data_IF_186656483503
#
_entry.id   IF_186656483503
#
_cell.length_a   1.000
_cell.length_b   1.000
_cell.length_c   1.000
_cell.angle_alpha   90.00
_cell.angle_beta   90.00
_cell.angle_gamma   90.00
#
_symmetry.space_group_name_H-M   'P 1'
#
loop_
_entity.id
_entity.type
_entity.pdbx_description
1 polymer ?
#
# COMPACT_ATOMS: atom_id res chain seq x y z
N UNK A 1 24.07 -29.17 -23.33
CA UNK A 1 23.95 -29.61 -21.93
C UNK A 1 25.54 -29.43 -21.53
N UNK A 2 25.50 -28.21 -21.19
CA UNK A 2 27.32 -27.49 -20.75
C UNK A 2 26.99 -28.14 -19.29
N UNK A 3 28.46 -29.10 -19.24
CA UNK A 3 29.07 -29.47 -18.25
C UNK A 3 29.42 -28.52 -16.96
N UNK A 4 28.69 -28.71 -15.97
CA UNK A 4 28.92 -28.19 -14.56
C UNK A 4 30.53 -28.08 -14.39
N UNK A 5 31.18 -27.55 -14.22
CA UNK A 5 32.24 -28.05 -13.62
C UNK A 5 32.74 -27.00 -12.19
N UNK A 6 33.44 -27.67 -11.67
CA UNK A 6 33.53 -27.79 -9.98
C UNK A 6 34.15 -26.21 -9.04
N UNK A 7 34.13 -25.33 -10.16
CA UNK A 7 33.99 -23.92 -9.83
C UNK A 7 32.99 -23.45 -9.81
N UNK A 8 31.51 -23.80 -10.58
CA UNK A 8 30.40 -23.47 -10.57
C UNK A 8 29.38 -23.50 -8.87
N UNK A 9 30.09 -24.86 -8.22
CA UNK A 9 29.94 -24.94 -6.99
C UNK A 9 30.02 -24.54 -5.79
N UNK A 10 30.78 -23.41 -5.88
CA UNK A 10 31.79 -22.51 -4.59
C UNK A 10 30.81 -21.47 -4.73
N UNK A 11 30.45 -20.80 -3.89
CA UNK A 11 30.19 -19.13 -3.26
C UNK A 11 30.93 -17.95 -3.50
N UNK A 12 30.41 -17.09 -4.44
CA UNK A 12 31.64 -16.02 -4.11
C UNK A 12 32.25 -15.52 -2.85
N UNK A 13 33.92 -15.23 -2.74
CA UNK A 13 34.11 -14.54 -1.54
C UNK A 13 33.18 -13.28 -1.59
N UNK A 14 33.20 -12.71 -0.32
CA UNK A 14 32.95 -11.19 -0.34
C UNK A 14 34.07 -10.61 -0.97
N UNK A 15 34.88 -10.47 -1.08
CA UNK A 15 35.73 -9.73 -1.88
C UNK A 15 35.54 -9.58 -3.41
N UNK A 16 35.34 -10.75 -3.53
CA UNK A 16 35.11 -11.01 -4.86
C UNK A 16 33.41 -10.07 -5.73
N UNK A 17 32.27 -10.18 -4.46
CA UNK A 17 31.44 -9.38 -4.76
C UNK A 17 31.14 -8.10 -4.78
N UNK A 18 32.37 -7.40 -3.70
CA UNK A 18 33.34 -6.08 -3.64
C UNK A 18 33.41 -5.77 -4.94
N UNK A 19 34.25 -7.05 -5.53
CA UNK A 19 35.29 -6.53 -7.12
C UNK A 19 34.42 -6.20 -7.96
N UNK A 20 33.05 -7.08 -7.69
CA UNK A 20 32.01 -7.07 -8.86
C UNK A 20 31.42 -5.54 -8.70
N UNK A 21 30.87 -5.29 -7.48
CA UNK A 21 29.57 -4.18 -7.32
C UNK A 21 30.86 -3.01 -7.65
N UNK A 22 31.59 -2.70 -6.73
CA UNK A 22 32.31 -1.27 -7.36
C UNK A 22 32.84 -0.92 -8.90
N UNK A 23 32.80 -2.70 -10.03
CA UNK A 23 33.39 -2.26 -11.48
C UNK A 23 32.11 -1.86 -11.48
N UNK A 24 31.00 -2.66 -11.45
CA UNK A 24 29.25 -2.04 -11.97
C UNK A 24 29.10 -0.56 -11.47
N UNK A 25 29.44 -0.31 -10.41
CA UNK A 25 29.55 1.22 -9.72
C UNK A 25 30.20 1.82 -10.57
N UNK A 26 31.63 1.92 -10.88
CA UNK A 26 32.06 2.53 -11.94
C UNK A 26 32.06 2.64 -13.30
N UNK A 27 31.31 2.04 -14.03
CA UNK A 27 30.93 1.97 -15.11
C UNK A 27 29.32 2.78 -15.33
N UNK A 28 28.57 2.32 -14.38
CA UNK A 28 27.16 3.51 -13.74
C UNK A 28 27.57 4.88 -13.50
N UNK A 29 28.89 5.17 -12.92
CA UNK A 29 29.41 6.65 -12.86
C UNK A 29 29.85 7.29 -14.26
N UNK A 30 30.55 6.17 -14.82
CA UNK A 30 31.48 6.57 -16.27
C UNK A 30 29.88 7.12 -17.30
N UNK A 31 28.92 6.00 -17.33
CA UNK A 31 27.95 6.39 -18.13
C UNK A 31 26.76 7.91 -18.01
N UNK A 32 27.01 7.64 -16.44
CA UNK A 32 26.02 9.13 -16.38
C UNK A 32 26.77 10.78 -16.42
N UNK A 33 28.42 10.36 -15.94
CA UNK A 33 28.77 11.70 -16.45
C UNK A 33 29.04 12.02 -17.91
N UNK A 34 28.95 10.98 -19.06
CA UNK A 34 28.49 10.84 -20.58
C UNK A 34 27.08 11.66 -20.71
N UNK A 35 26.14 11.13 -20.05
CA UNK A 35 24.68 11.22 -20.03
C UNK A 35 24.51 12.87 -19.78
N UNK A 36 25.62 13.87 -18.75
CA UNK A 36 25.83 15.09 -18.12
C UNK A 36 24.47 15.48 -17.24
N UNK A 37 24.22 13.94 -16.27
CA UNK A 37 23.52 14.04 -15.18
C UNK A 37 23.65 15.45 -14.42
N UNK A 38 22.71 16.19 -13.90
CA UNK A 38 22.79 17.46 -13.02
C UNK A 38 22.77 17.21 -11.67
N UNK A 39 23.17 18.21 -11.01
CA UNK A 39 23.53 18.22 -9.47
C UNK A 39 21.84 18.13 -9.10
N UNK A 40 20.84 18.85 -9.58
CA UNK A 40 19.22 18.68 -9.06
C UNK A 40 19.08 17.02 -9.35
N UNK A 41 19.06 16.52 -10.31
CA UNK A 41 19.05 15.51 -11.20
C UNK A 41 19.20 14.20 -9.95
N UNK A 42 20.88 14.40 -9.54
CA UNK A 42 21.78 12.94 -8.73
C UNK A 42 21.05 13.48 -6.87
N UNK A 43 20.88 14.83 -6.59
CA UNK A 43 20.72 14.90 -5.31
C UNK A 43 19.05 14.66 -5.07
N UNK A 44 18.05 14.39 -6.01
CA UNK A 44 16.80 13.59 -6.36
C UNK A 44 16.78 12.40 -6.19
N UNK A 45 18.03 11.81 -6.95
CA UNK A 45 17.62 10.37 -6.88
C UNK A 45 18.71 10.00 -5.70
N UNK A 46 19.56 10.88 -5.03
CA UNK A 46 20.74 10.50 -3.52
C UNK A 46 19.18 10.33 -2.85
N UNK A 47 18.00 11.19 -2.70
CA UNK A 47 17.39 11.05 -1.65
C UNK A 47 16.14 10.01 -1.74
N UNK A 48 15.88 9.82 -3.14
CA UNK A 48 15.33 8.52 -2.93
C UNK A 48 15.33 7.22 -2.99
N UNK A 49 15.65 6.63 -1.97
CA UNK A 49 15.91 5.33 -1.75
C UNK A 49 15.21 4.12 -2.72
N UNK A 50 14.71 4.40 -3.14
CA UNK A 50 13.54 3.36 -4.08
C UNK A 50 14.36 3.37 -5.55
N UNK A 51 14.65 4.29 -6.07
CA UNK A 51 15.56 4.40 -7.67
C UNK A 51 16.94 3.60 -7.59
N UNK A 52 18.07 3.86 -6.61
CA UNK A 52 19.20 2.64 -6.21
C UNK A 52 18.87 1.25 -6.58
N UNK A 53 17.60 0.87 -5.48
CA UNK A 53 17.15 -0.21 -5.67
C UNK A 53 16.49 -0.89 -6.98
N UNK A 54 15.72 0.14 -7.78
CA UNK A 54 15.15 -0.64 -8.83
C UNK A 54 16.50 -0.58 -10.05
N UNK A 55 17.37 0.41 -9.90
CA UNK A 55 18.65 0.28 -10.52
C UNK A 55 19.52 -1.31 -10.82
N UNK A 56 19.54 -1.57 -9.31
CA UNK A 56 20.22 -2.56 -9.00
C UNK A 56 18.99 -3.87 -9.11
N UNK A 57 18.19 -3.88 -9.45
CA UNK A 57 17.18 -5.09 -9.84
C UNK A 57 17.51 -5.25 -11.17
N UNK A 58 17.54 -4.07 -11.90
CA UNK A 58 17.65 -4.28 -13.32
C UNK A 58 19.14 -4.91 -13.82
N UNK A 59 19.56 -4.40 -12.70
CA UNK A 59 21.46 -4.77 -13.21
C UNK A 59 21.41 -6.60 -12.32
N UNK A 60 20.84 -6.67 -11.94
CA UNK A 60 20.92 -8.55 -11.49
C UNK A 60 20.27 -9.31 -12.02
N UNK A 61 18.96 -9.05 -12.52
CA UNK A 61 18.07 -9.56 -13.63
C UNK A 61 19.12 -10.18 -15.16
N UNK A 62 19.68 -8.93 -15.85
CA UNK A 62 20.74 -8.51 -16.90
C UNK A 62 21.41 -9.77 -16.93
N UNK A 63 22.03 -9.73 -15.05
CA UNK A 63 23.24 -11.37 -15.03
C UNK A 63 22.90 -12.05 -14.88
N UNK A 64 21.54 -12.62 -14.93
CA UNK A 64 20.88 -13.99 -15.30
C UNK A 64 20.69 -14.45 -13.45
N UNK A 65 20.55 -13.49 -12.74
CA UNK A 65 20.37 -13.30 -10.87
C UNK A 65 19.23 -13.02 -10.61
N UNK A 66 17.75 -14.02 -9.96
CA UNK A 66 17.13 -13.33 -9.76
C UNK A 66 17.57 -13.06 -7.78
N UNK A 67 18.25 -11.72 -7.79
CA UNK A 67 19.04 -11.33 -6.31
C UNK A 67 17.76 -10.81 -5.77
N UNK A 68 16.71 -10.58 -5.91
CA UNK A 68 15.84 -9.91 -4.79
C UNK A 68 14.59 -10.80 -5.64
N UNK A 69 14.27 -11.86 -3.97
CA UNK A 69 12.90 -12.41 -4.33
C UNK A 69 12.26 -11.39 -3.21
N UNK A 70 10.72 -11.23 -3.73
CA UNK A 70 9.96 -10.04 -3.39
C UNK A 70 9.63 -10.21 -1.83
N UNK A 71 9.49 -9.20 -1.07
CA UNK A 71 9.33 -9.60 0.39
C UNK A 71 7.81 -10.44 0.38
N UNK A 72 8.23 -11.47 1.01
CA UNK A 72 6.85 -12.60 1.16
C UNK A 72 5.78 -11.95 1.43
N UNK A 73 5.52 -10.94 2.18
CA UNK A 73 4.01 -10.04 2.16
C UNK A 73 3.83 -9.77 0.90
N UNK A 74 4.94 -8.78 0.41
CA UNK A 74 4.12 -8.47 -1.55
C UNK A 74 3.74 -9.85 -2.01
N UNK A 75 4.07 -10.68 -2.19
CA UNK A 75 4.03 -12.30 -2.56
C UNK A 75 2.64 -12.42 -2.21
N UNK A 76 2.57 -12.81 -0.70
CA UNK A 76 0.68 -12.93 -0.20
C UNK A 76 -0.02 -12.00 -0.80
N UNK A 77 0.22 -10.61 -0.94
CA UNK A 77 -0.68 -9.73 -1.64
C UNK A 77 -0.84 -9.75 -3.09
N UNK A 78 0.21 -10.39 -3.81
CA UNK A 78 -0.30 -10.62 -5.23
C UNK A 78 -0.97 -11.85 -5.29
N UNK A 79 -0.97 -13.21 -4.37
CA UNK A 79 -1.56 -13.89 -4.16
C UNK A 79 -3.19 -13.47 -4.18
N UNK A 80 -3.15 -12.96 -2.94
CA UNK A 80 -4.52 -12.83 -2.69
C UNK A 80 -5.42 -11.05 -3.89
N UNK A 81 -4.70 -10.43 -4.73
CA UNK A 81 -5.28 -10.20 -5.71
C UNK A 81 -5.45 -11.04 -6.86
N UNK A 82 -4.60 -11.77 -7.33
CA UNK A 82 -5.10 -12.53 -7.96
C UNK A 82 -5.90 -13.58 -7.97
N UNK A 83 -6.59 -14.26 -6.68
CA UNK A 83 -7.68 -14.83 -6.43
C UNK A 83 -9.29 -13.77 -6.85
N UNK A 84 -8.66 -12.90 -6.73
CA UNK A 84 -9.70 -11.77 -6.79
C UNK A 84 -10.19 -11.41 -8.27
N UNK A 85 -9.47 -11.87 -9.03
CA UNK A 85 -9.36 -12.10 -10.75
C UNK A 85 -8.28 -10.41 -11.09
N UNK A 86 -7.58 -9.98 -9.99
CA UNK A 86 -6.46 -8.66 -10.28
C UNK A 86 -5.37 -9.47 -10.12
N UNK A 87 -5.26 -9.08 -11.64
CA UNK A 87 -3.01 -9.31 -12.04
C UNK A 87 -2.33 -8.12 -11.19
N UNK A 88 -1.19 -8.76 -10.81
CA UNK A 88 -0.57 -7.32 -10.15
C UNK A 88 1.10 -8.22 -10.34
N UNK A 89 1.82 -7.26 -10.95
CA UNK A 89 3.33 -7.67 -10.34
C UNK A 89 4.13 -7.10 -9.08
N UNK A 90 4.80 -7.73 -8.12
CA UNK A 90 5.32 -6.93 -6.89
C UNK A 90 6.98 -6.73 -7.37
N UNK A 91 7.78 -7.30 -8.38
CA UNK A 91 8.79 -7.32 -8.97
C UNK A 91 9.54 -5.59 -8.72
N UNK A 92 8.38 -4.69 -8.92
CA UNK A 92 9.14 -3.04 -9.00
C UNK A 92 8.71 -2.19 -7.91
N UNK A 93 7.75 -3.26 -6.73
CA UNK A 93 7.22 -2.56 -5.66
C UNK A 93 8.32 -2.50 -4.48
N UNK A 94 8.02 -1.59 -3.66
CA UNK A 94 8.83 -0.91 -3.07
C UNK A 94 7.82 -0.96 -0.81
N UNK A 95 8.50 -1.99 -0.03
CA UNK A 95 8.00 -1.53 1.10
C UNK A 95 8.12 0.08 1.64
N UNK A 96 7.69 0.47 2.19
CA UNK A 96 7.62 2.08 2.88
C UNK A 96 8.65 1.44 4.01
N UNK A 97 9.15 2.64 5.00
CA UNK A 97 9.81 2.61 5.81
C UNK A 97 8.19 1.93 7.29
N UNK A 98 8.25 1.12 7.76
CA UNK A 98 7.18 0.54 8.53
C UNK A 98 7.69 1.26 9.92
N UNK A 99 6.61 2.59 10.50
CA UNK A 99 6.83 2.23 11.83
C UNK A 99 6.64 1.15 13.07
N UNK A 100 6.82 1.40 14.29
CA UNK A 100 6.40 0.40 15.08
C UNK A 100 5.01 0.40 15.26
N UNK A 101 4.21 -1.17 15.16
CA UNK A 101 3.34 -1.02 15.12
C UNK A 101 2.58 -1.07 14.03
N UNK A 102 2.93 -0.78 12.66
CA UNK A 102 2.35 -0.71 11.67
C UNK A 102 2.73 -2.36 11.10
N UNK A 103 2.41 -3.24 11.42
CA UNK A 103 2.51 -4.69 11.13
C UNK A 103 1.69 -4.74 9.82
N UNK A 104 0.69 -4.85 9.44
CA UNK A 104 -0.05 -4.49 8.18
C UNK A 104 0.51 -4.45 6.87
N UNK A 105 0.68 -4.80 5.65
CA UNK A 105 0.91 -4.15 4.41
C UNK A 105 -0.18 -4.70 3.24
N UNK A 106 -0.31 -3.44 2.56
CA UNK A 106 -1.43 -3.86 1.45
C UNK A 106 -1.65 -2.77 0.22
N UNK A 107 -1.34 -3.64 -1.14
CA UNK A 107 -0.99 -3.28 -2.66
C UNK A 107 -2.69 -2.27 -3.27
N UNK A 108 -2.14 -1.09 -3.32
CA UNK A 108 -3.16 -0.47 -3.99
C UNK A 108 -2.75 -0.71 -5.70
N UNK A 109 -3.65 -1.43 -6.28
CA UNK A 109 -3.49 -1.41 -7.41
C UNK A 109 -3.62 0.01 -8.31
N UNK A 110 -3.07 0.13 -9.32
CA UNK A 110 -3.44 0.82 -10.26
C UNK A 110 -4.88 1.03 -11.22
N UNK A 111 -5.24 1.63 -11.47
CA UNK A 111 -6.56 1.78 -12.11
C UNK A 111 -8.04 0.80 -11.67
N UNK A 112 -7.67 0.57 -10.31
CA UNK A 112 -8.81 0.13 -9.40
C UNK A 112 -9.62 0.90 -8.75
N UNK A 113 -10.70 1.00 -9.14
CA UNK A 113 -11.93 2.19 -8.62
C UNK A 113 -12.29 1.95 -6.99
N UNK A 114 -12.43 2.30 -6.35
CA UNK A 114 -13.71 2.79 -5.12
C UNK A 114 -14.67 1.95 -5.43
N UNK A 115 -15.72 1.72 -6.68
CA UNK A 115 -16.69 0.66 -6.92
C UNK A 115 -16.18 -0.24 -7.37
N UNK A 116 -15.02 -0.40 -7.59
CA UNK A 116 -14.70 -2.10 -7.90
C UNK A 116 -14.26 -2.66 -6.50
N UNK A 117 -13.84 -1.70 -6.13
CA UNK A 117 -13.14 -2.17 -4.59
C UNK A 117 -14.43 -2.65 -3.76
N UNK A 118 -15.48 -1.76 -3.57
CA UNK A 118 -16.87 -1.90 -3.07
C UNK A 118 -17.89 -3.23 -3.71
N UNK A 119 -17.50 -3.40 -4.85
CA UNK A 119 -18.17 -4.50 -5.66
C UNK A 119 -17.40 -6.14 -4.96
N UNK A 120 -16.19 -6.13 -4.01
CA UNK A 120 -15.38 -7.23 -4.13
C UNK A 120 -15.41 -7.24 -2.70
N UNK A 121 -15.98 -5.96 -1.93
CA UNK A 121 -16.26 -6.30 -0.59
C UNK A 121 -17.38 -6.79 -0.09
N UNK A 122 -18.88 -6.59 -1.12
CA UNK A 122 -20.36 -6.88 -1.25
C UNK A 122 -20.10 -8.43 -1.63
N UNK A 123 -19.17 -8.56 -2.84
CA UNK A 123 -19.30 -10.21 -3.10
C UNK A 123 -18.75 -10.93 -2.15
N UNK A 124 -17.47 -10.91 -1.31
CA UNK A 124 -17.14 -11.56 -0.08
C UNK A 124 -18.01 -11.80 1.01
N UNK A 125 -18.69 -10.10 1.38
CA UNK A 125 -19.70 -10.54 2.04
C UNK A 125 -20.87 -11.45 1.90
N UNK A 126 -21.28 -11.21 0.71
CA UNK A 126 -22.07 -11.89 0.36
C UNK A 126 -21.90 -13.97 0.22
N UNK A 127 -20.79 -14.34 0.03
CA UNK A 127 -20.62 -15.37 0.52
C UNK A 127 -21.01 -16.22 1.72
N UNK A 128 -20.93 -15.32 2.85
CA UNK A 128 -20.84 -15.58 4.45
C UNK A 128 -22.81 -15.19 4.89
N UNK A 129 -23.94 -15.28 3.65
CA UNK A 129 -25.13 -14.34 3.85
C UNK A 129 -24.75 -13.25 4.90
N UNK A 130 -23.69 -12.27 4.21
CA UNK A 130 -23.83 -10.94 5.11
C UNK A 130 -23.82 -9.66 3.80
N UNK A 131 -24.17 -8.31 4.52
CA UNK A 131 -24.63 -7.62 3.45
C UNK A 131 -23.55 -6.60 3.14
N UNK A 132 -23.12 -5.75 1.96
CA UNK A 132 -22.37 -4.04 2.04
C UNK A 132 -23.26 -3.41 1.72
N UNK A 133 -23.28 -1.93 2.53
CA UNK A 133 -24.07 -1.48 1.82
C UNK A 133 -23.53 0.55 1.72
N UNK A 134 -23.86 1.34 0.98
CA UNK A 134 -23.17 2.26 0.61
C UNK A 134 -23.98 3.51 0.75
N UNK A 135 -23.62 4.60 1.60
CA UNK A 135 -24.61 6.25 1.18
C UNK A 135 -24.65 6.46 0.00
N UNK A 136 -23.74 7.10 -0.15
CA UNK A 136 -23.08 7.50 -1.84
C UNK A 136 -23.32 6.86 -2.88
N UNK A 137 -23.95 7.27 -3.44
CA UNK A 137 -24.12 6.28 -5.57
C UNK A 137 -22.62 5.81 -6.26
N UNK A 138 -21.93 6.92 -5.82
CA UNK A 138 -20.73 6.53 -6.89
C UNK A 138 -19.77 6.82 -5.73
N UNK A 139 -18.95 6.00 -5.34
CA UNK A 139 -18.00 6.10 -4.29
C UNK A 139 -16.19 6.52 -4.92
N UNK A 140 -16.31 6.99 -6.34
CA UNK A 140 -15.48 7.64 -7.27
C UNK A 140 -15.16 9.32 -7.53
N UNK A 141 -16.62 9.73 -7.08
CA UNK A 141 -17.14 10.86 -6.97
C UNK A 141 -16.30 11.29 -5.77
N UNK A 142 -15.07 11.43 -5.66
CA UNK A 142 -14.12 12.17 -4.47
C UNK A 142 -13.43 13.38 -5.27
N UNK A 143 -13.87 14.11 -4.18
CA UNK A 143 -13.93 15.85 -4.34
C UNK A 143 -12.20 16.28 -3.70
N UNK A 144 -11.60 15.25 -2.87
CA UNK A 144 -10.71 15.78 -2.06
C UNK A 144 -9.92 14.57 -1.24
N UNK A 145 -8.76 14.79 -1.33
CA UNK A 145 -7.74 13.29 -1.21
C UNK A 145 -6.80 13.61 -0.71
N UNK A 146 -5.99 12.81 0.28
CA UNK A 146 -4.67 12.83 0.60
C UNK A 146 -4.08 12.56 -0.41
N UNK A 147 -2.86 13.45 -0.94
CA UNK A 147 -1.79 13.14 -2.08
C UNK A 147 -1.23 11.29 -1.81
N UNK A 148 -1.13 10.64 -2.68
CA UNK A 148 -1.15 9.54 -2.62
C UNK A 148 -0.25 9.10 -3.85
N UNK A 149 1.46 8.18 -4.31
CA UNK A 149 1.64 7.60 -5.38
C UNK A 149 0.97 7.29 -6.49
N UNK A 150 1.31 8.00 -7.42
CA UNK A 150 0.61 7.63 -9.04
C UNK A 150 1.30 5.78 -9.29
N UNK A 151 -0.05 5.37 -9.67
CA UNK A 151 -0.17 3.63 -10.29
C UNK A 151 -0.06 2.85 -8.93
N UNK A 152 0.52 1.71 -8.54
CA UNK A 152 0.50 0.60 -7.91
C UNK A 152 1.42 0.98 -6.83
N UNK A 153 0.64 1.03 -5.54
CA UNK A 153 1.74 1.55 -4.30
C UNK A 153 1.11 0.57 -3.11
N UNK A 154 2.63 0.65 -2.67
CA UNK A 154 2.13 -0.11 -1.57
C UNK A 154 2.09 0.65 0.15
N UNK A 155 0.86 0.40 0.92
CA UNK A 155 1.19 1.23 2.02
C UNK A 155 0.49 0.14 3.51
N UNK A 156 1.19 0.96 4.51
CA UNK A 156 1.05 -0.36 5.80
C UNK A 156 0.19 0.65 6.81
N UNK A 157 -0.26 -0.21 7.62
CA UNK A 157 -1.71 0.32 8.48
C UNK A 157 -1.11 -0.60 9.71
N UNK A 158 -1.80 0.28 11.16
CA UNK A 158 -2.10 -1.27 12.09
C UNK A 158 -2.54 -1.77 12.35
N UNK A 159 -2.82 -2.80 12.80
CA UNK A 159 -3.70 -4.34 12.76
C UNK A 159 -5.47 -4.07 13.23
N UNK A 160 -5.29 -3.07 14.40
CA UNK A 160 -6.03 -3.36 15.35
C UNK A 160 -7.76 -3.48 14.69
N UNK A 161 -8.96 -4.19 15.68
CA UNK A 161 -9.87 -3.86 14.75
C UNK A 161 -10.35 -3.19 14.49
N UNK A 162 -10.25 -1.89 15.73
CA UNK A 162 -11.00 -0.77 15.78
C UNK A 162 -9.72 0.36 15.30
N UNK A 163 -10.46 1.88 14.72
CA UNK A 163 -9.85 2.69 14.62
C UNK A 163 -8.45 2.84 15.41
N UNK A 164 -7.36 3.45 15.09
CA UNK A 164 -6.38 4.04 15.95
C UNK A 164 -6.98 4.61 17.47
N UNK A 165 -6.17 4.04 18.74
CA UNK A 165 -6.45 4.40 19.57
C UNK A 165 -6.14 5.78 20.14
N UNK A 166 -4.99 6.06 19.29
CA UNK A 166 -4.23 7.25 19.33
C UNK A 166 -5.37 8.13 18.95
N UNK A 167 -5.90 7.70 17.88
CA UNK A 167 -6.77 9.07 17.08
C UNK A 167 -8.29 9.15 17.30
N UNK A 168 -8.37 8.63 18.19
CA UNK A 168 -10.32 8.33 18.87
C UNK A 168 -10.41 9.97 19.26
N UNK A 169 -12.14 10.06 18.63
CA UNK A 169 -12.29 11.40 18.85
C UNK A 169 -12.15 12.66 18.18
N UNK A 170 -11.27 12.17 16.79
CA UNK A 170 -10.53 13.46 16.28
C UNK A 170 -11.60 12.91 15.21
N UNK A 171 -12.16 14.56 14.56
CA UNK A 171 -12.74 14.92 13.01
C UNK A 171 -11.54 14.21 11.98
N UNK A 172 -12.34 14.35 10.77
CA UNK A 172 -11.31 14.86 9.42
C UNK A 172 -10.57 15.92 9.54
N UNK A 173 -11.47 16.87 10.03
CA UNK A 173 -10.84 18.51 9.91
C UNK A 173 -9.98 18.28 11.03
N UNK A 174 -9.66 18.07 12.00
CA UNK A 174 -8.67 17.85 13.22
C UNK A 174 -7.18 16.87 13.01
N UNK A 175 -8.00 15.75 11.96
CA UNK A 175 -6.50 15.25 11.72
C UNK A 175 -5.70 15.84 10.53
N UNK A 176 -6.44 16.66 9.61
CA UNK A 176 -5.46 17.09 8.66
C UNK A 176 -5.01 18.84 9.12
N UNK A 177 -5.62 18.95 10.29
CA UNK A 177 -4.83 19.85 11.06
C UNK A 177 -3.64 20.01 11.44
N UNK A 178 -3.54 18.54 12.25
CA UNK A 178 -2.60 18.30 13.02
C UNK A 178 -1.69 17.67 11.33
N UNK A 179 -2.01 17.57 10.35
CA UNK A 179 -0.97 16.82 9.47
C UNK A 179 -0.94 15.45 9.30
N UNK A 180 -1.84 14.79 9.68
CA UNK A 180 -2.11 13.31 9.79
C UNK A 180 -1.82 12.76 8.66
N UNK A 181 -1.06 11.82 8.08
CA UNK A 181 -1.41 10.47 7.38
C UNK A 181 -2.17 9.39 7.15
N UNK A 182 -3.35 9.57 7.13
CA UNK A 182 -4.36 8.43 7.07
C UNK A 182 -4.89 7.67 5.47
N UNK A 183 -5.72 6.91 6.53
CA UNK A 183 -6.18 5.88 5.26
C UNK A 183 -7.58 6.89 4.14
N UNK A 184 -7.00 6.61 2.80
CA UNK A 184 -7.88 7.47 1.40
C UNK A 184 -9.59 6.15 2.28
N UNK A 185 -10.14 6.43 1.18
CA UNK A 185 -11.25 5.39 1.13
C UNK A 185 -10.78 4.53 0.30
N UNK A 186 -10.09 3.83 -0.65
CA UNK A 186 -9.48 3.00 -1.15
C UNK A 186 -8.70 2.25 -0.42
N UNK A 187 -7.88 2.90 0.73
CA UNK A 187 -7.46 1.96 1.12
C UNK A 187 -7.88 1.62 2.22
N UNK A 188 -8.80 2.30 2.78
CA UNK A 188 -9.82 1.80 3.82
C UNK A 188 -10.57 0.38 3.23
N UNK A 189 -11.42 0.23 2.02
CA UNK A 189 -11.88 -0.54 1.46
C UNK A 189 -10.93 -1.75 1.13
N UNK A 190 -9.62 -1.55 0.89
CA UNK A 190 -8.79 -2.51 0.53
C UNK A 190 -8.36 -3.25 2.29
N UNK A 191 -8.28 -2.88 3.01
CA UNK A 191 -8.03 -2.89 4.52
C UNK A 191 -9.36 -3.56 4.80
N UNK A 192 -10.49 -3.15 4.48
CA UNK A 192 -12.14 -3.90 4.76
C UNK A 192 -11.93 -5.47 3.93
N UNK A 193 -11.60 -5.42 2.69
CA UNK A 193 -11.97 -6.60 1.83
C UNK A 193 -10.75 -7.11 2.79
N UNK A 194 -9.23 -7.52 2.63
CA UNK A 194 -8.87 -8.00 3.66
C UNK A 194 -8.88 -8.56 4.51
N UNK A 195 -9.38 -8.39 5.54
CA UNK A 195 -10.22 -8.50 6.86
C UNK A 195 -11.21 -9.29 6.73
N UNK A 196 -11.94 -9.39 5.66
CA UNK A 196 -12.86 -9.62 5.20
C UNK A 196 -12.38 -11.26 4.80
N UNK A 197 -11.56 -11.68 4.12
CA UNK A 197 -11.09 -12.86 3.65
C UNK A 197 -10.37 -13.64 4.51
N UNK A 198 -10.07 -12.93 5.63
CA UNK A 198 -9.05 -13.34 6.86
C UNK A 198 -9.97 -13.81 7.68
N UNK A 199 -11.30 -13.59 7.82
CA UNK A 199 -12.36 -14.01 8.52
C UNK A 199 -12.79 -13.22 9.91
N UNK A 200 -12.58 -11.56 9.45
CA UNK A 200 -12.14 -10.52 10.59
C UNK A 200 -13.22 -9.62 10.53
N UNK A 201 -13.54 -8.85 11.06
CA UNK A 201 -14.28 -7.35 11.48
C UNK A 201 -13.48 -6.42 11.38
N UNK A 202 -13.55 -5.11 10.57
CA UNK A 202 -13.01 -4.16 11.42
C UNK A 202 -13.84 -3.35 11.67
N UNK A 203 -13.77 -2.07 13.02
CA UNK A 203 -14.56 -1.49 13.04
C UNK A 203 -15.84 -1.90 13.43
N UNK A 204 -16.01 -2.68 14.89
CA UNK A 204 -17.00 -3.15 15.21
C UNK A 204 -18.20 -1.82 16.26
N UNK A 205 -16.95 -1.54 17.08
CA UNK A 205 -17.51 -0.38 17.95
C UNK A 205 -17.49 0.92 17.43
N UNK A 206 -16.67 1.31 16.77
CA UNK A 206 -16.41 2.51 16.08
C UNK A 206 -16.25 2.78 14.63
N UNK A 207 -16.11 3.97 13.80
CA UNK A 207 -15.98 3.80 12.35
C UNK A 207 -14.71 4.35 11.93
N UNK A 208 -14.05 3.50 11.15
CA UNK A 208 -12.75 4.53 10.07
C UNK A 208 -13.16 5.77 9.63
N UNK A 209 -12.47 6.94 10.26
CA UNK A 209 -12.61 7.85 8.97
C UNK A 209 -11.70 8.15 8.37
N UNK A 210 -11.91 8.15 6.76
CA UNK A 210 -10.90 8.09 5.51
C UNK A 210 -10.54 9.57 5.30
N UNK A 211 -9.33 9.88 4.59
CA UNK A 211 -8.77 11.22 4.42
C UNK A 211 -9.67 11.62 3.02
N UNK A 212 -10.30 10.64 2.47
CA UNK A 212 -11.28 11.54 1.37
C UNK A 212 -12.36 11.78 1.46
N UNK A 213 -12.46 12.92 0.69
CA UNK A 213 -14.30 13.78 0.69
C UNK A 213 -14.99 13.49 -0.42
N UNK A 214 -16.48 13.34 -0.07
CA UNK A 214 -17.59 13.07 -1.38
C UNK A 214 -17.87 14.43 -1.70
N UNK A 215 -18.47 14.28 -3.13
CA UNK A 215 -18.22 15.59 -3.55
C UNK A 215 -19.52 16.98 -3.14
N UNK A 216 -20.17 15.72 -1.87
CA UNK A 216 -21.36 17.04 -0.91
C UNK A 216 -19.88 17.69 0.40
N UNK A 217 -18.81 16.81 0.27
CA UNK A 217 -17.64 17.93 1.41
C UNK A 217 -17.80 16.93 2.68
N UNK A 218 -18.74 15.86 2.86
CA UNK A 218 -19.15 14.82 3.83
C UNK A 218 -17.51 13.86 3.74
N UNK A 219 -16.64 13.56 4.85
CA UNK A 219 -16.12 12.29 4.85
C UNK A 219 -16.50 11.12 4.63
N UNK A 220 -15.84 10.55 3.64
CA UNK A 220 -16.02 9.55 4.09
C UNK A 220 -15.45 8.12 5.37
N UNK A 221 -16.34 7.67 5.63
CA UNK A 221 -15.98 6.65 6.98
C UNK A 221 -16.64 4.90 6.60
N UNK A 222 -16.12 4.10 7.10
CA UNK A 222 -15.97 2.52 6.49
C UNK A 222 -16.03 1.90 8.35
N UNK A 223 -16.96 0.85 8.21
CA UNK A 223 -17.59 0.24 9.56
C UNK A 223 -17.86 -1.06 9.50
N UNK A 224 -18.39 -1.93 10.32
CA UNK A 224 -18.86 -3.13 10.41
C UNK A 224 -20.19 -2.66 10.98
N UNK A 225 -21.58 -3.15 10.79
CA UNK A 225 -22.85 -3.02 11.35
C UNK A 225 -22.33 -4.18 11.79
N UNK A 226 -22.79 -4.23 12.85
CA UNK A 226 -23.03 -6.04 13.76
C UNK A 226 -24.36 -6.05 13.99
N UNK A 227 -25.78 -5.01 13.74
CA UNK A 227 -27.26 -5.24 14.48
C UNK A 227 -27.49 -5.55 12.47
N UNK A 228 -26.83 -5.13 11.77
CA UNK A 228 -27.41 -5.29 10.47
C UNK A 228 -26.34 -6.58 9.44
N UNK A 229 -25.44 -7.21 10.24
CA UNK A 229 -24.62 -7.73 9.39
C UNK A 229 -23.68 -6.97 8.26
N UNK A 230 -23.76 -5.72 8.11
CA UNK A 230 -23.50 -5.53 6.96
C UNK A 230 -22.16 -4.38 7.25
N UNK A 231 -21.28 -4.92 6.05
CA UNK A 231 -20.18 -3.39 5.60
C UNK A 231 -20.56 -2.31 5.66
N UNK A 232 -20.29 -0.57 5.84
CA UNK A 232 -21.36 0.19 5.79
C UNK A 232 -19.57 1.23 5.19
N UNK A 233 -20.20 1.85 4.02
CA UNK A 233 -19.82 2.86 3.53
C UNK A 233 -20.48 4.13 3.77
N UNK A 234 -20.70 5.51 4.32
CA UNK A 234 -21.30 6.35 5.06
C UNK A 234 -20.29 7.39 4.85
N UNK A 235 -21.13 8.51 4.45
CA UNK A 235 -20.50 10.63 4.34
C UNK A 235 -21.05 10.76 6.20
N UNK A 236 -19.69 11.25 6.95
CA UNK A 236 -19.84 12.08 7.63
C UNK A 236 -19.57 13.56 7.88
N UNK A 237 -20.07 14.00 8.42
CA UNK A 237 -19.42 15.71 8.57
C UNK A 237 -18.37 15.80 8.67
N UNK A 238 -17.52 16.61 8.20
CA UNK A 238 -15.81 16.46 8.18
C UNK A 238 -15.37 17.21 9.35
N UNK A 239 -16.10 18.08 10.62
CA UNK A 239 -16.27 18.79 11.75
C UNK A 239 -16.62 17.78 12.85
N UNK A 240 -17.29 17.03 12.70
CA UNK A 240 -17.96 15.81 13.43
C UNK A 240 -16.90 15.07 14.07
N UNK A 241 -16.78 14.51 15.62
CA UNK A 241 -16.18 13.75 16.23
C UNK A 241 -16.55 12.74 17.71
N UNK A 242 -16.98 11.46 17.52
CA UNK A 242 -17.56 10.75 18.31
C UNK A 242 -15.94 10.17 19.11
N UNK A 243 -15.85 10.00 20.72
CA UNK A 243 -14.74 9.05 21.27
C UNK A 243 -14.68 7.73 20.44
N UNK A 244 -15.63 7.37 19.72
CA UNK A 244 -15.02 5.78 19.39
C UNK A 244 -14.96 5.80 17.88
N UNK A 245 -14.67 6.88 17.15
CA UNK A 245 -14.55 7.10 15.63
C UNK A 245 -13.11 8.10 15.75
N UNK A 246 -12.45 7.47 14.48
CA UNK A 246 -11.27 7.85 14.63
C UNK A 246 -10.40 7.37 12.80
N UNK A 247 -9.48 8.54 12.39
CA UNK A 247 -8.87 7.62 11.58
C UNK A 247 -7.64 7.06 11.74
N UNK A 248 -7.76 6.24 10.64
CA UNK A 248 -5.92 4.95 11.01
C UNK A 248 -5.42 5.50 9.79
N UNK A 249 -4.11 5.92 10.36
CA UNK A 249 -2.86 6.40 9.94
C UNK A 249 -2.68 5.17 8.83
N UNK A 250 -1.72 6.12 7.95
CA UNK A 250 -1.20 5.06 6.69
C UNK A 250 0.16 5.36 6.82
N UNK A 251 1.29 4.69 6.20
CA UNK A 251 2.66 5.51 5.83
C UNK A 251 2.29 4.35 3.66
N UNK A 252 3.46 4.78 3.16
CA UNK A 252 3.09 4.35 1.92
C UNK A 252 4.25 4.29 0.97
N UNK A 253 5.34 4.20 0.32
CA UNK A 253 5.99 3.93 -0.90
C UNK A 253 5.99 4.81 -2.02
#
# INVERSE_FOLDING_TARGET
MTKVTGTDLKSATPEQLVTLSSTIALELVKGLARAKVSFAQAQTWATNKSMPQRAARKIAQELGYEIFTPDPRLVAEQALWAKLGIALSVDELNLPEIPAGFTEIAIRPAGVTNVQLFALIKQEREKRGESAWKYHGNLDDIKEEQHRPSGTYVFAYRPDSEPDALHLGKSYNVAIAEKLTFLTLSERLIAELRAIILGKYFDVKGLTITSSLASDGSAFLVYWSSGYRESCVHGYYRSYASPADGPRQAVFA
#
